data_IF_667849084699
#
_entry.id   IF_667849084699
#
_cell.length_a   1.000
_cell.length_b   1.000
_cell.length_c   1.000
_cell.angle_alpha   90.00
_cell.angle_beta   90.00
_cell.angle_gamma   90.00
#
_symmetry.space_group_name_H-M   'P 1'
#
loop_
_entity.id
_entity.type
_entity.pdbx_description
1 polymer ?
#
# COMPACT_ATOMS: atom_id res chain seq x y z
N UNK A 1 -11.20 8.98 -8.32
CA UNK A 1 -9.77 9.23 -8.03
C UNK A 1 -9.28 7.93 -7.48
N UNK A 2 -8.50 7.36 -7.34
CA UNK A 2 -7.70 6.43 -6.73
C UNK A 2 -6.94 7.24 -5.91
N UNK A 3 -6.92 6.81 -4.42
CA UNK A 3 -5.02 7.17 -4.16
C UNK A 3 -4.65 5.90 -3.64
N UNK A 4 -3.28 6.13 -3.38
CA UNK A 4 -2.18 5.29 -3.09
C UNK A 4 -1.58 5.52 -2.27
N UNK A 5 -1.54 4.32 -0.94
CA UNK A 5 -0.50 4.54 0.26
C UNK A 5 0.69 3.40 -0.12
N UNK A 6 1.74 4.13 -0.23
CA UNK A 6 3.15 3.61 -0.26
C UNK A 6 3.87 3.71 0.89
N UNK A 7 5.22 3.04 0.71
CA UNK A 7 6.08 2.58 1.94
C UNK A 7 6.07 1.65 2.06
N UNK A 8 7.22 1.14 3.11
CA UNK A 8 7.71 -0.12 3.69
C UNK A 8 6.53 -1.06 4.57
N UNK A 9 6.90 -2.26 4.38
CA UNK A 9 6.31 -2.98 5.39
C UNK A 9 6.58 -2.28 6.64
N UNK A 10 5.15 -2.78 7.51
CA UNK A 10 4.81 -2.35 8.81
C UNK A 10 4.85 -0.90 9.26
N UNK A 11 5.16 0.13 7.47
CA UNK A 11 5.12 1.47 7.90
C UNK A 11 3.35 1.64 8.47
N UNK A 12 2.23 0.88 8.83
CA UNK A 12 1.08 1.15 8.98
C UNK A 12 0.05 1.68 7.79
N UNK A 13 0.25 1.16 6.89
CA UNK A 13 0.06 1.68 5.33
C UNK A 13 -2.02 1.22 5.61
N UNK A 14 -1.71 0.25 5.90
CA UNK A 14 -3.07 -0.65 5.86
C UNK A 14 -4.00 -0.25 6.57
N UNK A 15 -3.87 0.02 8.09
CA UNK A 15 -4.36 0.79 9.40
C UNK A 15 -4.64 1.87 8.68
N UNK A 16 -4.12 3.11 8.42
CA UNK A 16 -3.99 4.28 7.67
C UNK A 16 -5.35 4.35 6.97
N UNK A 17 -4.99 3.87 5.56
CA UNK A 17 -5.75 2.95 4.46
C UNK A 17 -7.14 2.66 4.93
N UNK A 18 -7.20 1.51 5.47
CA UNK A 18 -8.77 1.51 6.48
C UNK A 18 -9.56 2.58 6.99
N UNK A 19 -8.64 3.66 7.67
CA UNK A 19 -8.97 5.01 8.26
C UNK A 19 -9.40 5.93 7.26
N UNK A 20 -8.63 5.95 6.36
CA UNK A 20 -9.09 6.80 4.97
C UNK A 20 -9.98 7.07 4.65
N UNK A 21 -10.25 5.32 3.90
CA UNK A 21 -11.45 4.61 2.81
C UNK A 21 -12.88 5.16 3.82
N UNK A 22 -12.62 4.90 5.30
CA UNK A 22 -14.24 5.12 6.37
C UNK A 22 -14.20 6.49 6.01
N UNK A 23 -13.39 7.43 6.17
CA UNK A 23 -13.91 8.28 6.30
C UNK A 23 -13.75 9.46 5.29
N UNK A 24 -13.69 8.71 4.05
CA UNK A 24 -13.52 9.31 2.49
C UNK A 24 -14.99 8.33 1.92
N UNK A 25 -15.54 7.49 2.64
CA UNK A 25 -16.48 6.92 2.22
C UNK A 25 -16.26 6.07 0.63
N UNK A 26 -14.83 5.56 0.74
CA UNK A 26 -14.36 5.05 -0.23
C UNK A 26 -14.39 3.66 0.01
N UNK A 27 -13.87 2.94 -1.43
CA UNK A 27 -13.33 1.50 -1.31
C UNK A 27 -11.91 1.20 -0.83
N UNK A 28 -11.63 0.13 -0.23
CA UNK A 28 -10.70 -0.28 0.50
C UNK A 28 -9.72 -1.35 -0.37
N UNK A 29 -8.65 -1.34 -0.33
CA UNK A 29 -7.96 -2.77 -1.08
C UNK A 29 -6.48 -2.50 -0.44
N UNK A 30 -5.95 -4.15 0.18
CA UNK A 30 -4.73 -4.22 0.14
C UNK A 30 -4.65 -4.99 -0.62
N UNK A 31 -3.09 -4.77 -1.60
CA UNK A 31 -2.73 -5.78 -2.34
C UNK A 31 -2.13 -6.73 -1.94
N UNK A 32 -1.23 -6.87 -0.58
CA UNK A 32 -1.09 -8.09 -0.42
C UNK A 32 -2.08 -8.58 -0.08
N UNK A 33 -3.21 -8.59 0.70
CA UNK A 33 -4.10 -9.34 0.96
C UNK A 33 -5.01 -9.85 0.20
N UNK A 34 -5.13 -9.07 -1.23
CA UNK A 34 -5.89 -9.23 -2.22
C UNK A 34 -5.30 -10.68 -3.17
N UNK A 35 -3.66 -10.66 -2.72
CA UNK A 35 -3.05 -11.79 -3.72
C UNK A 35 -3.15 -13.06 -2.62
N UNK A 36 -2.68 -13.06 -1.72
CA UNK A 36 -2.96 -13.62 -0.26
C UNK A 36 -4.53 -14.55 -0.42
N UNK A 37 -5.72 -14.10 -1.07
CA UNK A 37 -6.82 -14.31 -1.05
C UNK A 37 -6.72 -15.23 -2.18
N UNK A 38 -6.35 -14.57 -3.60
CA UNK A 38 -6.18 -15.09 -4.88
C UNK A 38 -5.94 -16.33 -4.88
N UNK A 39 -4.27 -16.48 -4.20
CA UNK A 39 -3.94 -17.54 -4.24
C UNK A 39 -3.77 -18.65 -2.93
N UNK A 40 -4.64 -18.04 -1.86
CA UNK A 40 -5.02 -19.46 -0.77
C UNK A 40 -3.45 -19.04 -0.22
N UNK A 41 -2.78 -18.29 -0.38
CA UNK A 41 -1.22 -18.76 0.70
C UNK A 41 -0.66 -17.32 1.14
N UNK A 42 0.05 -17.11 2.51
CA UNK A 42 0.25 -15.93 2.68
C UNK A 42 1.57 -15.69 1.54
N UNK A 43 2.06 -14.04 2.10
CA UNK A 43 2.60 -13.76 0.89
C UNK A 43 4.73 -14.02 1.28
N UNK A 44 4.94 -14.72 2.07
CA UNK A 44 5.93 -15.39 2.42
C UNK A 44 5.96 -17.01 1.38
N UNK A 45 5.29 -17.66 2.08
CA UNK A 45 5.04 -18.64 1.09
C UNK A 45 4.71 -18.12 -0.41
N UNK A 46 4.10 -17.43 -0.72
CA UNK A 46 4.11 -17.07 -2.19
C UNK A 46 5.37 -16.55 -2.90
N UNK A 47 5.92 -16.01 -2.08
CA UNK A 47 7.54 -15.41 -2.32
C UNK A 47 8.72 -16.82 -2.57
N UNK A 48 8.23 -17.18 -1.81
CA UNK A 48 9.31 -18.96 -1.55
C UNK A 48 8.54 -19.66 -2.54
N UNK A 49 7.41 -19.89 -2.98
CA UNK A 49 7.03 -21.03 -4.25
C UNK A 49 7.13 -20.24 -5.27
N UNK A 50 7.09 -19.08 -5.59
CA UNK A 50 6.98 -18.52 -7.14
C UNK A 50 8.44 -18.09 -7.66
N UNK A 51 9.41 -17.76 -6.04
CA UNK A 51 10.64 -17.03 -6.39
C UNK A 51 10.40 -15.56 -6.55
N UNK A 52 11.96 -14.44 -6.44
CA UNK A 52 11.43 -12.94 -6.67
C UNK A 52 11.11 -12.58 -8.29
N UNK A 53 11.63 -13.36 -9.09
CA UNK A 53 10.94 -12.69 -10.54
C UNK A 53 9.39 -12.80 -10.93
N UNK A 54 9.07 -14.39 -10.92
CA UNK A 54 7.85 -14.84 -10.61
C UNK A 54 6.84 -13.90 -9.64
N UNK A 55 7.30 -13.65 -8.46
CA UNK A 55 6.18 -13.18 -7.68
C UNK A 55 5.86 -11.60 -8.01
N UNK A 56 7.43 -11.19 -8.74
CA UNK A 56 6.70 -9.41 -9.13
C UNK A 56 6.12 -9.69 -10.27
N UNK A 57 5.88 -10.73 -11.10
CA UNK A 57 5.07 -10.84 -12.40
C UNK A 57 3.36 -10.97 -11.87
N UNK A 58 3.50 -11.40 -10.69
CA UNK A 58 2.40 -12.09 -10.01
C UNK A 58 1.79 -10.47 -9.52
N UNK A 59 2.51 -10.22 -7.95
CA UNK A 59 2.08 -8.53 -7.90
C UNK A 59 1.63 -7.92 -9.13
N UNK A 60 2.14 -7.57 -10.28
CA UNK A 60 1.82 -6.70 -11.34
C UNK A 60 0.24 -7.34 -11.83
N UNK A 61 0.91 -8.15 -12.12
CA UNK A 61 -1.03 -8.92 -12.47
C UNK A 61 -2.16 -8.46 -11.78
N UNK A 62 -2.06 -8.57 -10.13
CA UNK A 62 -2.94 -8.62 -9.36
C UNK A 62 -2.91 -7.06 -9.18
N UNK A 63 -2.06 -6.21 -9.05
CA UNK A 63 -2.27 -4.89 -9.62
C UNK A 63 -2.96 -4.51 -10.02
N UNK A 64 -2.87 -4.75 -11.73
CA UNK A 64 -3.70 -4.31 -12.52
C UNK A 64 -5.10 -5.24 -12.52
N UNK A 65 -5.73 -6.56 -12.20
CA UNK A 65 -7.00 -6.54 -11.94
C UNK A 65 -7.51 -5.71 -10.86
N UNK A 66 -6.71 -5.20 -10.21
CA UNK A 66 -7.45 -4.24 -8.62
C UNK A 66 -7.94 -3.05 -9.80
N UNK A 67 -7.10 -2.34 -10.20
CA UNK A 67 -7.39 -0.86 -11.12
C UNK A 67 -8.39 -1.38 -12.06
N UNK A 68 -8.62 -2.28 -12.81
CA UNK A 68 -9.47 -2.69 -13.47
C UNK A 68 -10.84 -3.21 -12.92
N UNK A 69 -11.17 -4.08 -11.79
CA UNK A 69 -12.49 -3.77 -11.06
C UNK A 69 -12.74 -2.57 -10.20
N UNK A 70 -11.72 -1.64 -9.93
CA UNK A 70 -12.09 -0.79 -9.22
C UNK A 70 -12.53 0.59 -10.66
N UNK A 71 -11.73 0.20 -11.70
CA UNK A 71 -12.90 1.57 -12.39
C UNK A 71 -14.17 0.72 -13.03
N UNK A 72 -14.11 -0.57 -13.51
CA UNK A 72 -15.49 -1.06 -13.66
C UNK A 72 -17.11 -0.48 -12.93
N UNK A 73 -16.16 -0.50 -11.35
CA UNK A 73 -17.26 -0.47 -10.61
C UNK A 73 -17.82 0.92 -10.29
N UNK A 74 -16.81 1.56 -10.78
CA UNK A 74 -16.98 3.12 -10.73
C UNK A 74 -17.34 3.62 -12.35
N UNK A 75 -17.57 2.86 -13.23
CA UNK A 75 -18.06 3.23 -14.56
C UNK A 75 -19.32 3.60 -14.60
N UNK A 76 -19.66 4.43 -15.31
CA UNK A 76 -21.29 4.63 -15.70
C UNK A 76 -21.27 3.82 -15.97
N UNK A 77 -22.97 3.47 -15.93
CA UNK A 77 -23.70 2.11 -16.60
C UNK A 77 -24.19 2.63 -18.21
N UNK A 78 -23.54 1.87 -19.35
CA UNK A 78 -23.42 2.78 -20.59
C UNK A 78 -25.17 2.86 -21.06
N UNK A 79 -26.37 2.51 -20.26
CA UNK A 79 -27.83 2.13 -20.39
C UNK A 79 -28.74 3.17 -19.37
N UNK A 80 -28.23 3.91 -18.63
CA UNK A 80 -28.78 5.13 -18.12
C UNK A 80 -29.22 6.15 -18.47
N UNK A 81 -30.42 6.00 -19.84
CA UNK A 81 -31.02 7.70 -19.99
C UNK A 81 -31.50 8.48 -18.73
N UNK A 82 -31.37 7.74 -17.66
CA UNK A 82 -32.28 8.25 -16.87
C UNK A 82 -31.12 8.50 -15.55
N UNK A 83 -30.70 9.72 -15.36
CA UNK A 83 -29.76 9.98 -14.52
C UNK A 83 -30.58 10.90 -13.41
N UNK A 84 -31.19 10.22 -12.59
CA UNK A 84 -32.14 10.94 -11.21
C UNK A 84 -30.98 11.53 -10.56
N UNK A 85 -31.17 13.04 -10.46
CA UNK A 85 -30.79 14.09 -9.90
C UNK A 85 -30.25 12.99 -8.18
N UNK A 86 -29.21 13.26 -7.88
CA UNK A 86 -28.92 12.81 -6.30
C UNK A 86 -28.67 14.48 -5.94
N UNK A 87 -29.58 14.95 -5.37
CA UNK A 87 -29.61 15.93 -4.05
C UNK A 87 -28.69 16.49 -3.45
N UNK A 88 -27.45 16.16 -3.70
CA UNK A 88 -26.16 16.46 -2.59
C UNK A 88 -25.99 17.55 -2.25
N UNK A 89 -26.74 18.93 -1.96
CA UNK A 89 -26.28 20.42 -1.05
C UNK A 89 -24.92 20.07 -0.23
N UNK A 90 -24.16 20.66 -0.48
CA UNK A 90 -22.51 20.78 0.34
C UNK A 90 -21.55 19.70 -0.28
N UNK A 91 -21.32 20.14 -1.28
CA UNK A 91 -20.07 19.53 -2.26
C UNK A 91 -18.58 20.28 -1.54
N UNK A 92 -18.16 19.98 -1.02
CA UNK A 92 -16.77 20.18 -0.62
C UNK A 92 -16.23 19.30 -1.74
N UNK A 93 -15.54 20.18 -2.80
CA UNK A 93 -15.21 19.30 -4.16
C UNK A 93 -13.86 18.27 -3.35
N UNK A 94 -14.03 17.63 -3.12
CA UNK A 94 -13.45 15.96 -2.93
C UNK A 94 -13.37 15.38 -4.63
N UNK A 95 -12.85 15.64 -5.52
CA UNK A 95 -13.33 14.64 -6.94
C UNK A 95 -13.16 13.46 -6.15
N UNK A 96 -14.54 12.63 -6.60
CA UNK A 96 -14.92 11.85 -5.49
C UNK A 96 -13.87 10.24 -5.60
N UNK A 97 -13.11 9.74 -4.27
CA UNK A 97 -12.15 9.36 -3.99
C UNK A 97 -13.26 7.90 -4.31
N UNK A 98 -12.63 7.35 -5.16
CA UNK A 98 -13.34 5.85 -5.57
C UNK A 98 -12.90 5.25 -4.61
N UNK A 99 -11.41 5.22 -4.32
CA UNK A 99 -10.28 3.82 -3.81
C UNK A 99 -9.45 4.27 -2.88
N UNK A 100 -9.22 3.61 -1.84
CA UNK A 100 -7.77 3.75 -1.31
C UNK A 100 -6.65 2.50 -1.05
N UNK A 101 -5.52 2.51 -1.95
CA UNK A 101 -5.25 1.07 -2.33
C UNK A 101 -4.08 1.27 -1.51
N UNK A 102 -3.70 0.58 -1.03
CA UNK A 102 -2.61 0.12 0.13
C UNK A 102 -1.30 -1.09 -0.75
N UNK A 103 -0.29 -0.65 -0.98
CA UNK A 103 0.54 -1.05 -1.30
C UNK A 103 1.12 -2.27 -0.97
N UNK A 104 1.80 -3.60 -1.47
CA UNK A 104 2.90 -3.97 -0.65
C UNK A 104 4.04 -3.50 -0.16
N UNK A 105 4.89 -3.79 0.75
CA UNK A 105 6.12 -3.56 0.91
C UNK A 105 7.37 -3.61 -0.04
N UNK A 106 7.16 -3.91 -0.59
CA UNK A 106 8.20 -4.64 -2.29
C UNK A 106 8.35 -3.60 -3.67
N UNK A 107 6.62 -3.12 -3.51
CA UNK A 107 6.82 -2.46 -4.70
C UNK A 107 8.05 -1.47 -5.32
N UNK A 108 9.00 -0.98 -4.41
CA UNK A 108 9.65 -0.11 -5.06
C UNK A 108 11.00 -1.28 -5.87
N UNK A 109 10.67 -2.71 -5.64
CA UNK A 109 11.82 -3.25 -6.52
C UNK A 109 11.19 -3.99 -7.50
N UNK A 110 10.03 -3.29 -8.13
CA UNK A 110 9.07 -3.92 -9.23
C UNK A 110 8.54 -2.54 -10.18
N UNK A 111 9.67 -2.67 -11.19
CA UNK A 111 9.79 -2.11 -12.35
C UNK A 111 8.97 -1.47 -12.62
N UNK A 112 7.69 -2.86 -13.12
CA UNK A 112 6.67 -2.68 -14.03
C UNK A 112 5.30 -1.99 -12.85
N UNK A 113 5.52 -1.87 -12.06
CA UNK A 113 4.82 -1.28 -10.47
C UNK A 113 4.68 -0.29 -10.49
N UNK A 114 6.30 0.40 -10.86
CA UNK A 114 6.79 1.76 -10.39
C UNK A 114 6.33 2.71 -11.72
N UNK A 115 6.15 1.82 -12.41
CA UNK A 115 6.26 2.71 -14.18
C UNK A 115 4.64 2.96 -14.07
N UNK A 116 3.83 2.00 -13.61
CA UNK A 116 2.39 2.01 -13.55
C UNK A 116 1.97 3.48 -12.33
N UNK A 117 2.34 2.74 -11.62
CA UNK A 117 1.70 4.25 -10.10
C UNK A 117 1.99 5.71 -11.07
N UNK A 118 3.17 5.86 -11.73
CA UNK A 118 3.42 7.21 -12.17
C UNK A 118 2.30 7.67 -12.98
N UNK A 119 0.97 6.67 -13.37
CA UNK A 119 0.28 7.25 -14.56
C UNK A 119 -1.06 8.11 -13.29
N UNK A 120 -0.67 7.84 -11.78
CA UNK A 120 -2.11 8.28 -10.89
C UNK A 120 -1.37 9.47 -9.98
N UNK A 121 -2.41 10.31 -10.10
CA UNK A 121 -1.43 11.55 -9.55
C UNK A 121 -2.05 11.61 -7.93
N UNK A 122 -2.13 10.53 -7.26
CA UNK A 122 -2.76 10.37 -5.75
C UNK A 122 -1.64 9.34 -5.33
N UNK A 123 -0.52 9.60 -4.65
CA UNK A 123 0.66 8.46 -4.22
C UNK A 123 1.22 9.21 -3.31
N UNK A 124 0.87 8.43 -2.17
CA UNK A 124 0.87 9.05 -0.66
C UNK A 124 2.43 8.43 -0.34
N UNK A 125 3.16 7.91 0.19
CA UNK A 125 4.20 7.74 1.38
C UNK A 125 3.72 8.00 2.65
N UNK A 126 3.21 6.55 3.15
CA UNK A 126 3.51 6.58 4.57
C UNK A 126 5.25 6.27 4.92
N UNK A 127 5.71 8.05 5.47
CA UNK A 127 7.01 7.54 6.06
C UNK A 127 7.25 7.77 7.42
N UNK A 128 7.02 6.71 8.08
CA UNK A 128 7.48 5.87 9.24
C UNK A 128 9.16 5.98 9.40
N UNK A 129 9.63 6.28 10.70
CA UNK A 129 11.07 6.61 11.34
C UNK A 129 11.27 4.31 10.67
N UNK A 130 12.58 4.57 10.53
CA UNK A 130 12.95 3.29 9.92
C UNK A 130 13.35 2.55 11.57
N UNK A 131 13.82 3.26 12.48
CA UNK A 131 14.42 2.84 13.72
C UNK A 131 12.38 2.07 14.13
N UNK A 132 11.56 2.54 14.01
CA UNK A 132 10.31 2.41 14.45
C UNK A 132 10.04 1.39 13.53
N UNK A 133 9.77 0.75 12.06
CA UNK A 133 9.29 0.26 11.57
C UNK A 133 10.47 -0.95 11.91
N UNK A 134 11.84 -1.06 11.85
CA UNK A 134 12.35 -2.39 12.37
C UNK A 134 11.99 -2.57 13.79
N UNK A 135 11.37 -1.84 14.53
CA UNK A 135 10.93 -2.17 15.55
C UNK A 135 10.17 -3.38 15.84
N UNK A 136 8.94 -2.95 14.93
CA UNK A 136 7.69 -3.45 14.44
C UNK A 136 8.13 -4.99 13.99
N UNK A 137 8.92 -4.70 13.50
CA UNK A 137 9.47 -5.91 12.30
C UNK A 137 10.12 -6.97 13.18
N UNK A 138 10.64 -6.83 14.06
CA UNK A 138 11.29 -7.51 15.30
C UNK A 138 10.63 -7.66 16.52
N UNK A 139 9.43 -7.37 16.67
CA UNK A 139 8.28 -7.74 17.69
C UNK A 139 7.43 -8.44 17.04
N UNK A 140 7.29 -8.89 15.76
CA UNK A 140 6.31 -9.66 15.01
C UNK A 140 7.10 -10.87 14.70
N UNK A 141 8.56 -10.74 14.42
CA UNK A 141 9.69 -12.10 14.36
C UNK A 141 9.52 -12.99 15.38
N UNK A 142 9.82 -12.16 16.81
CA UNK A 142 9.27 -12.87 18.05
C UNK A 142 8.58 -13.80 18.53
N UNK A 143 7.57 -13.22 17.87
CA UNK A 143 5.74 -13.54 17.67
C UNK A 143 5.81 -14.80 16.69
N UNK A 144 6.18 -14.34 15.41
CA UNK A 144 5.63 -15.90 14.72
C UNK A 144 6.81 -16.44 14.59
N UNK A 145 8.41 -16.32 14.96
CA UNK A 145 9.57 -17.25 14.94
C UNK A 145 10.11 -17.10 13.72
N UNK A 146 10.11 -15.88 12.95
CA UNK A 146 10.66 -15.85 11.99
C UNK A 146 10.31 -14.35 11.39
N UNK A 147 11.53 -13.48 10.58
CA UNK A 147 11.59 -12.64 9.70
C UNK A 147 10.65 -12.25 8.67
N UNK A 148 10.36 -11.29 8.08
CA UNK A 148 9.91 -11.50 6.72
C UNK A 148 10.75 -11.93 5.35
N UNK A 149 10.46 -12.56 4.62
CA UNK A 149 10.70 -13.07 3.40
C UNK A 149 12.09 -11.68 2.92
N UNK A 150 11.41 -10.75 2.91
CA UNK A 150 12.36 -9.73 2.09
C UNK A 150 13.58 -9.34 2.54
N UNK A 151 13.71 -9.66 3.87
CA UNK A 151 15.28 -9.64 4.85
C UNK A 151 15.71 -10.85 4.37
N UNK A 152 15.44 -11.78 3.68
CA UNK A 152 16.21 -13.36 3.39
C UNK A 152 16.45 -14.40 3.99
N UNK A 153 17.19 -15.13 3.45
CA UNK A 153 17.31 -16.19 4.32
C UNK A 153 18.29 -16.16 5.54
N UNK A 154 18.77 -17.42 6.52
CA UNK A 154 19.38 -17.44 7.45
C UNK A 154 19.81 -16.38 7.67
N UNK A 155 19.33 -15.77 8.58
CA UNK A 155 19.52 -14.44 9.52
C UNK A 155 20.22 -15.11 10.46
N UNK A 156 21.46 -14.59 11.07
CA UNK A 156 22.07 -15.41 12.20
C UNK A 156 21.76 -14.99 13.53
N UNK A 157 21.47 -13.69 13.86
CA UNK A 157 20.84 -12.91 14.64
C UNK A 157 19.93 -11.55 14.18
N UNK A 158 19.89 -10.73 15.73
CA UNK A 158 19.66 -9.72 15.28
C UNK A 158 20.40 -8.41 14.70
N UNK A 159 21.26 -8.18 14.71
CA UNK A 159 22.56 -6.88 14.17
C UNK A 159 22.04 -7.48 12.92
N UNK A 160 22.45 -9.17 12.33
CA UNK A 160 22.23 -9.18 10.60
C UNK A 160 21.32 -8.69 10.11
N UNK A 161 19.78 -9.00 10.99
CA UNK A 161 18.20 -8.73 9.98
C UNK A 161 18.33 -7.01 10.34
N UNK A 162 18.83 -6.27 10.99
CA UNK A 162 18.70 -4.76 11.27
C UNK A 162 19.76 -4.34 10.01
N UNK A 163 21.44 -4.94 9.83
CA UNK A 163 22.07 -4.45 8.83
C UNK A 163 21.25 -4.38 7.45
N UNK A 164 20.37 -5.95 7.26
CA UNK A 164 19.92 -6.19 6.13
C UNK A 164 19.17 -5.04 5.75
N UNK A 165 17.79 -5.14 6.94
CA UNK A 165 16.70 -4.04 6.69
C UNK A 165 16.99 -2.81 6.38
N UNK A 166 18.58 -2.24 6.91
CA UNK A 166 18.90 -0.63 7.25
C UNK A 166 19.09 -0.56 5.55
N UNK A 167 19.76 -1.44 4.88
CA UNK A 167 20.48 -2.05 3.65
C UNK A 167 19.31 -1.53 2.29
N UNK A 168 17.84 -2.21 2.69
CA UNK A 168 16.71 -1.92 2.12
C UNK A 168 16.55 -1.07 2.07
N UNK A 169 16.03 -0.49 3.45
CA UNK A 169 15.42 0.81 3.56
C UNK A 169 15.90 1.69 2.78
N UNK A 170 17.49 2.00 2.79
CA UNK A 170 17.80 2.63 2.55
C UNK A 170 17.56 3.21 0.66
N UNK A 171 17.44 1.94 -0.02
CA UNK A 171 17.54 1.33 -1.37
C UNK A 171 15.99 2.05 -1.89
N UNK A 172 14.91 1.51 -1.01
CA UNK A 172 13.75 1.32 -1.42
C UNK A 172 13.13 2.64 -1.36
N UNK A 173 13.42 3.78 -0.09
CA UNK A 173 12.69 4.68 0.71
C UNK A 173 13.41 6.06 -0.28
N UNK A 174 14.13 5.85 -1.28
CA UNK A 174 14.75 6.77 -2.18
C UNK A 174 13.43 6.43 -3.45
N UNK A 175 13.56 5.33 -3.77
CA UNK A 175 11.97 5.10 -4.77
C UNK A 175 10.90 6.04 -4.22
N UNK A 176 10.60 5.29 -3.38
CA UNK A 176 8.97 5.81 -2.74
C UNK A 176 9.07 7.06 -2.77
N UNK A 177 10.08 8.06 -2.27
CA UNK A 177 9.87 9.59 -2.31
C UNK A 177 9.73 9.85 -3.54
N UNK A 178 10.53 9.88 -4.73
CA UNK A 178 10.36 10.16 -5.95
C UNK A 178 9.18 9.71 -6.28
N UNK A 179 8.45 8.50 -6.46
CA UNK A 179 7.08 8.48 -6.82
C UNK A 179 5.98 8.98 -6.07
N UNK A 180 5.94 9.50 -4.52
CA UNK A 180 4.90 10.05 -4.05
C UNK A 180 4.76 11.47 -4.20
N UNK A 181 3.34 11.71 -4.35
CA UNK A 181 3.04 13.25 -4.71
C UNK A 181 3.14 14.02 -3.45
N UNK A 182 3.22 13.50 -1.77
CA UNK A 182 3.56 13.92 -0.79
C UNK A 182 3.93 12.59 0.17
N UNK A 183 4.22 13.42 1.32
CA UNK A 183 4.82 12.12 2.41
C UNK A 183 3.75 12.76 3.93
N UNK A 184 3.47 11.82 4.49
CA UNK A 184 2.90 11.49 5.94
C UNK A 184 3.91 11.05 6.93
N UNK A 185 4.41 11.67 7.71
CA UNK A 185 4.75 11.11 8.82
C UNK A 185 4.11 10.27 10.14
N UNK A 186 3.70 9.29 10.29
CA UNK A 186 2.34 9.05 11.63
C UNK A 186 3.24 9.21 12.47
N UNK A 187 4.40 9.41 13.23
CA UNK A 187 4.74 9.48 14.48
C UNK A 187 4.19 10.25 15.49
N UNK A 188 3.71 8.99 16.79
CA UNK A 188 2.54 10.12 17.48
C UNK A 188 1.10 10.38 16.98
N UNK A 189 0.99 9.68 15.82
CA UNK A 189 -0.26 9.75 15.57
C UNK A 189 -1.24 8.34 15.35
N UNK A 190 -2.77 8.36 16.02
CA UNK A 190 -3.18 6.78 15.19
C UNK A 190 -3.39 6.84 13.76
N UNK A 191 -4.21 6.06 13.47
CA UNK A 191 -4.17 5.73 11.76
C UNK A 191 -5.50 6.85 11.36
N UNK A 192 -6.24 7.04 12.35
CA UNK A 192 -7.65 8.08 12.17
C UNK A 192 -6.82 9.57 12.37
N UNK A 193 -5.71 9.66 13.03
CA UNK A 193 -5.24 11.31 12.88
C UNK A 193 -4.28 11.06 11.72
N UNK A 194 -3.62 10.06 11.29
CA UNK A 194 -2.99 10.26 10.35
C UNK A 194 -3.26 10.20 8.64
N UNK A 195 -5.18 9.92 8.92
CA UNK A 195 -5.92 9.42 7.67
C UNK A 195 -6.32 11.49 7.62
N UNK A 196 -6.93 11.95 8.63
CA UNK A 196 -7.10 13.39 8.98
C UNK A 196 -5.98 14.56 8.13
N UNK A 197 -4.79 13.98 8.65
CA UNK A 197 -3.59 14.73 7.55
C UNK A 197 -3.32 14.61 6.38
N UNK A 198 -3.57 13.34 5.92
CA UNK A 198 -3.88 13.08 4.75
C UNK A 198 -5.08 14.06 3.79
N UNK A 199 -6.30 13.52 4.19
CA UNK A 199 -7.38 14.54 3.90
C UNK A 199 -7.05 15.77 3.57
N UNK A 200 -6.34 16.60 4.88
CA UNK A 200 -5.88 18.08 4.49
C UNK A 200 -5.05 18.03 3.90
N UNK A 201 -4.72 17.65 2.95
CA UNK A 201 -3.12 17.49 2.18
C UNK A 201 -3.71 17.21 0.67
N UNK A 202 -5.00 16.90 0.58
CA UNK A 202 -5.32 16.38 -0.67
C UNK A 202 -6.06 17.47 -1.36
#
# INVERSE_FOLDING_TARGET
>A
MIIFLIGMSRAGKTETGMALSKKLKASFVDTDSYMEEIYGKNIRELYQVFGEKKFRLKEFECFNTIIEKIIEKFSPCPNEKNAVHCGCENAVHCDDVKAVVSTGGGYAENEALIKKLKDFPRIILIDTAPAEIFYRIKTAANKEGFYPAFLGENIKNEKDAEDRFFSIYERRIKIYKALASFSINPKGLSPEETADKIISSL
#
